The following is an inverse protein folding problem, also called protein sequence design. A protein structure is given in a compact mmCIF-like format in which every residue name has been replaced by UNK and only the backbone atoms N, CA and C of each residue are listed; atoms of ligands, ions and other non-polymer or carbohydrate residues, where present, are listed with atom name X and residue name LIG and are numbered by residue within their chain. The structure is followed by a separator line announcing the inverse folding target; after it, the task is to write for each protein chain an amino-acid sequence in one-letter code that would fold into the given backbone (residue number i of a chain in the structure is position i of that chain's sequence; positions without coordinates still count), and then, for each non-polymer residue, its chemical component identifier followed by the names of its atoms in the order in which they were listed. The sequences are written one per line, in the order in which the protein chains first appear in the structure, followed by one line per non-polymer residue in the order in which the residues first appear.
data_IF_493441493422
#
_entry.id   IF_493441493422
#
_cell.length_a   1.000
_cell.length_b   1.000
_cell.length_c   1.000
_cell.angle_alpha   90.00
_cell.angle_beta   90.00
_cell.angle_gamma   90.00
#
_symmetry.space_group_name_H-M   'P 1'
#
loop_
_entity.id
_entity.type
_entity.pdbx_description
1 polymer ?
#
# COMPACT_ATOMS: atom_id res chain seq x y z
N UNK A 1 -16.35 -13.67 -30.31
CA UNK A 1 -15.31 -13.22 -29.95
C UNK A 1 -15.20 -13.22 -28.14
N UNK A 2 -14.31 -13.91 -27.87
CA UNK A 2 -14.23 -14.35 -26.12
C UNK A 2 -13.02 -13.15 -26.49
N UNK A 3 -12.73 -12.14 -25.82
CA UNK A 3 -11.40 -11.16 -25.54
C UNK A 3 -10.83 -11.70 -24.83
N UNK A 4 -9.39 -12.36 -25.69
CA UNK A 4 -8.21 -13.29 -24.66
C UNK A 4 -7.83 -12.17 -23.79
N UNK A 5 -8.27 -12.35 -22.19
CA UNK A 5 -7.41 -11.67 -21.22
C UNK A 5 -6.39 -11.06 -21.37
N UNK A 6 -5.37 -9.99 -21.45
CA UNK A 6 -4.50 -9.75 -21.36
C UNK A 6 -3.88 -10.16 -20.19
N UNK A 7 -2.91 -11.07 -19.82
CA UNK A 7 -2.01 -11.52 -19.21
C UNK A 7 -1.53 -10.61 -17.88
N UNK A 8 -1.94 -10.92 -16.77
CA UNK A 8 -1.38 -9.36 -16.01
C UNK A 8 0.06 -9.44 -15.66
N UNK A 9 1.27 -8.66 -16.39
CA UNK A 9 2.35 -9.01 -15.76
C UNK A 9 2.59 -9.91 -14.27
N UNK A 10 3.85 -10.39 -14.62
CA UNK A 10 4.40 -11.05 -13.32
C UNK A 10 5.04 -10.12 -12.40
N UNK A 11 5.15 -9.18 -13.09
CA UNK A 11 5.90 -7.74 -11.95
C UNK A 11 4.75 -7.23 -11.25
N UNK A 12 3.63 -7.03 -11.69
CA UNK A 12 2.20 -6.29 -11.19
C UNK A 12 1.78 -7.29 -10.23
N UNK A 13 1.30 -8.48 -10.35
CA UNK A 13 0.94 -9.64 -9.34
C UNK A 13 2.11 -9.64 -8.18
N UNK A 14 3.36 -9.70 -8.44
CA UNK A 14 4.24 -9.61 -7.15
C UNK A 14 3.77 -8.44 -6.42
N UNK A 15 3.81 -7.22 -7.45
CA UNK A 15 3.76 -5.77 -5.96
C UNK A 15 2.40 -5.38 -5.59
N UNK A 16 1.67 -6.46 -6.41
CA UNK A 16 0.15 -6.73 -5.63
C UNK A 16 0.25 -7.52 -4.05
N UNK A 17 0.77 -8.62 -4.25
CA UNK A 17 1.29 -9.37 -3.08
C UNK A 17 2.17 -8.80 -2.11
N UNK A 18 2.92 -8.22 -2.49
CA UNK A 18 3.57 -7.53 -1.29
C UNK A 18 2.70 -6.18 -0.69
N UNK A 19 1.56 -5.57 -1.45
CA UNK A 19 0.71 -4.77 -1.10
C UNK A 19 0.03 -5.43 -0.07
N UNK A 20 -0.52 -6.31 -0.22
CA UNK A 20 -1.11 -7.07 0.61
C UNK A 20 -0.67 -7.86 2.14
N UNK A 21 0.29 -7.25 2.45
CA UNK A 21 0.96 -7.41 3.49
C UNK A 21 1.50 -6.37 4.20
N UNK A 22 1.06 -5.39 3.44
CA UNK A 22 1.13 -3.79 4.00
C UNK A 22 0.04 -3.69 4.64
N UNK A 23 -0.01 -2.25 6.02
CA UNK A 23 -1.09 -2.01 7.19
C UNK A 23 -2.39 -1.53 6.18
N UNK A 24 -3.51 -1.90 5.81
CA UNK A 24 -4.86 -0.83 5.07
C UNK A 24 -5.29 -0.70 6.18
N UNK A 25 -5.91 0.26 5.87
CA UNK A 25 -6.65 1.38 6.44
C UNK A 25 -8.02 1.92 5.30
N UNK A 26 -8.79 1.38 6.04
CA UNK A 26 -10.26 2.54 5.07
C UNK A 26 -10.77 3.07 6.03
N UNK A 27 -10.86 4.43 4.97
CA UNK A 27 -11.97 5.77 5.41
C UNK A 27 -12.32 6.46 4.45
N UNK A 28 -13.72 7.20 4.63
CA UNK A 28 -14.28 8.20 4.01
C UNK A 28 -13.94 9.40 3.60
N UNK A 29 -14.09 9.59 2.35
CA UNK A 29 -13.42 11.12 2.12
C UNK A 29 -14.47 11.84 2.65
N UNK A 30 -15.77 12.05 2.46
CA UNK A 30 -16.28 12.95 3.53
C UNK A 30 -17.22 14.48 2.02
N UNK A 31 -16.77 15.03 2.41
CA UNK A 31 -16.90 16.45 1.65
C UNK A 31 -15.30 17.03 0.75
N UNK A 32 -14.30 16.50 1.40
CA UNK A 32 -12.83 16.38 0.27
C UNK A 32 -12.11 15.51 -0.73
N UNK A 33 -11.12 16.10 -1.27
CA UNK A 33 -10.89 15.25 -2.48
C UNK A 33 -10.36 13.79 -1.87
N UNK A 34 -10.35 12.92 -2.48
CA UNK A 34 -9.78 11.35 -1.55
C UNK A 34 -8.27 11.26 -1.27
N UNK A 35 -7.57 12.36 -1.93
CA UNK A 35 -6.08 12.60 -1.46
C UNK A 35 -6.00 13.35 -0.43
N UNK A 36 -6.66 14.65 0.04
CA UNK A 36 -6.63 15.14 1.08
C UNK A 36 -7.22 14.59 2.21
N UNK A 37 -7.92 13.96 2.06
CA UNK A 37 -8.85 12.97 3.52
C UNK A 37 -8.12 12.02 3.50
N UNK A 38 -7.06 11.21 2.89
CA UNK A 38 -5.75 10.61 3.08
C UNK A 38 -5.06 11.35 4.29
N UNK A 39 -4.17 12.53 3.50
CA UNK A 39 -2.93 13.00 4.58
C UNK A 39 -4.02 13.72 5.42
N UNK A 40 -4.84 14.21 5.86
CA UNK A 40 -5.48 14.63 7.10
C UNK A 40 -6.02 13.45 7.80
N UNK A 41 -5.82 12.06 7.54
CA UNK A 41 -6.16 10.85 8.06
C UNK A 41 -4.54 10.39 8.53
N UNK A 42 -3.60 10.44 7.85
CA UNK A 42 -2.72 10.28 8.47
C UNK A 42 -2.08 11.22 9.30
N UNK A 43 -1.66 12.37 8.91
CA UNK A 43 -1.52 13.28 10.41
C UNK A 43 -2.45 13.24 11.42
N UNK A 44 -3.53 12.64 11.36
CA UNK A 44 -4.68 12.90 12.68
C UNK A 44 -4.45 12.03 13.45
N UNK A 45 -4.27 10.26 12.64
CA UNK A 45 -3.87 9.10 13.75
C UNK A 45 -2.44 9.06 13.33
N UNK A 46 -1.37 9.60 13.44
CA UNK A 46 -0.41 9.75 12.92
C UNK A 46 0.70 8.55 12.67
N UNK A 47 -0.16 7.94 11.19
CA UNK A 47 0.22 6.48 10.77
C UNK A 47 1.40 6.74 10.04
N UNK A 48 2.70 5.50 10.70
CA UNK A 48 4.06 4.94 10.07
C UNK A 48 3.99 4.86 8.50
N UNK A 49 5.11 5.31 7.82
CA UNK A 49 4.79 4.30 6.25
C UNK A 49 5.82 3.03 7.09
N UNK A 50 5.41 2.11 6.18
CA UNK A 50 4.74 1.85 4.51
C UNK A 50 3.21 1.43 4.94
N UNK A 51 2.38 2.15 4.64
CA UNK A 51 0.84 2.22 4.77
C UNK A 51 -0.06 2.58 3.38
N UNK A 52 -1.19 1.39 3.71
CA UNK A 52 -2.26 1.30 2.29
C UNK A 52 -3.20 1.95 2.70
N UNK A 53 -3.94 3.63 2.17
CA UNK A 53 -5.33 3.80 2.22
C UNK A 53 -6.04 3.69 1.15
N UNK A 54 -7.39 3.32 1.54
CA UNK A 54 -7.93 3.00 1.17
C UNK A 54 -9.38 3.68 1.40
N UNK A 55 -9.62 4.91 0.79
CA UNK A 55 -10.62 5.97 0.60
C UNK A 55 -11.66 6.05 -0.17
N UNK A 56 -12.59 5.62 0.83
CA UNK A 56 -14.25 5.44 -0.17
C UNK A 56 -14.53 6.79 -0.87
N UNK A 57 -14.83 7.07 -1.58
CA UNK A 57 -15.27 8.48 -1.99
C UNK A 57 -16.63 8.41 -2.69
N UNK A 58 -17.60 7.40 -2.81
CA UNK A 58 -18.60 6.73 -2.48
C UNK A 58 -19.02 5.17 -2.38
N UNK A 59 -20.21 4.60 -2.15
CA UNK A 59 -20.52 3.19 -2.12
C UNK A 59 -19.78 2.43 -3.06
N UNK A 60 -19.56 2.91 -4.55
CA UNK A 60 -19.03 2.12 -5.34
C UNK A 60 -17.64 2.28 -5.41
N UNK A 61 -16.71 3.12 -5.17
CA UNK A 61 -15.61 4.04 -5.85
C UNK A 61 -14.50 3.99 -4.27
N UNK A 62 -13.56 3.03 -4.59
CA UNK A 62 -12.57 3.28 -3.76
C UNK A 62 -11.44 3.39 -4.23
N UNK A 63 -10.43 4.87 -3.85
CA UNK A 63 -9.02 5.10 -4.41
C UNK A 63 -8.47 4.26 -3.23
N UNK A 64 -6.96 3.67 -3.97
CA UNK A 64 -6.28 3.60 -3.36
C UNK A 64 -4.82 4.27 -3.29
N UNK A 65 -4.59 4.50 -1.96
CA UNK A 65 -3.29 5.48 -1.83
C UNK A 65 -2.43 4.37 -1.19
N UNK A 66 -0.95 4.65 -1.46
CA UNK A 66 0.18 3.52 -0.21
C UNK A 66 1.13 5.11 0.32
N UNK A 67 1.11 5.15 1.40
CA UNK A 67 2.00 6.06 1.98
C UNK A 67 3.52 5.04 2.17
N UNK A 68 4.58 5.57 1.76
CA UNK A 68 5.67 5.46 2.01
C UNK A 68 6.49 6.88 2.20
N UNK A 69 7.62 6.68 2.90
CA UNK A 69 8.60 7.47 3.15
C UNK A 69 8.91 9.04 2.76
N UNK A 70 8.66 8.53 1.77
CA UNK A 70 8.60 10.04 0.76
C UNK A 70 7.13 10.68 0.21
N UNK A 71 6.18 10.41 0.65
CA UNK A 71 5.01 11.20 0.25
C UNK A 71 3.79 9.75 0.36
N UNK A 72 3.05 10.16 -0.41
CA UNK A 72 1.81 9.55 -0.71
C UNK A 72 1.62 9.45 -2.15
N UNK A 73 1.51 8.18 -2.95
CA UNK A 73 1.59 7.47 -4.21
C UNK A 73 -0.02 6.90 -4.24
N UNK A 74 0.06 6.86 -5.40
CA UNK A 74 -1.42 5.89 -5.99
C UNK A 74 -1.13 4.39 -6.08
N UNK A 75 -2.07 3.23 -5.40
CA UNK A 75 -1.92 2.13 -4.72
C UNK A 75 -1.18 1.42 -6.30
N UNK A 76 -1.74 2.12 -7.55
CA UNK A 76 -1.69 1.10 -8.84
C UNK A 76 -0.22 1.41 -9.06
N UNK A 77 0.36 2.90 -9.10
CA UNK A 77 1.94 2.73 -9.58
C UNK A 77 2.73 2.40 -8.63
N UNK A 78 2.24 1.95 -7.19
CA UNK A 78 3.35 1.03 -6.58
C UNK A 78 3.50 -0.16 -7.42
N UNK A 79 1.79 -0.85 -7.26
CA UNK A 79 1.86 -2.03 -7.76
C UNK A 79 3.30 -2.30 -8.82
N UNK A 80 3.18 -1.67 -9.55
CA UNK A 80 3.57 -1.48 -10.83
C UNK A 80 5.07 -1.13 -10.91
N UNK A 81 5.59 -0.30 -9.74
CA UNK A 81 7.01 0.22 -9.13
C UNK A 81 7.39 -0.62 -8.14
N UNK A 82 7.13 -1.21 -7.21
CA UNK A 82 7.24 -1.70 -5.91
C UNK A 82 9.14 -1.93 -5.92
N UNK A 83 9.42 -2.39 -6.89
CA UNK A 83 11.11 -2.14 -6.61
C UNK A 83 11.84 -0.67 -6.38
N UNK A 84 11.14 0.48 -6.50
CA UNK A 84 11.62 1.85 -6.57
C UNK A 84 11.57 2.15 -4.90
N UNK A 85 10.35 1.12 -3.77
CA UNK A 85 10.20 1.40 -2.70
C UNK A 85 10.85 0.35 -1.81
N UNK A 86 12.42 1.08 -0.89
CA UNK A 86 13.05 0.06 -0.30
C UNK A 86 12.47 -0.26 0.95
N UNK A 87 11.19 -0.06 1.56
CA UNK A 87 10.32 -0.33 2.71
C UNK A 87 9.25 -1.13 1.81
N UNK A 88 9.25 -1.69 0.54
CA UNK A 88 8.56 -2.67 0.26
C UNK A 88 9.35 -4.37 0.09
N UNK A 89 10.47 -4.14 -0.41
CA UNK A 89 11.64 -5.14 -0.67
C UNK A 89 11.77 -6.37 0.43
N UNK A 90 11.36 -5.72 1.97
CA UNK A 90 11.69 -6.94 3.24
C UNK A 90 10.62 -7.35 3.28
N UNK A 91 9.19 -7.39 2.58
CA UNK A 91 7.89 -7.70 2.74
C UNK A 91 7.81 -8.85 1.19
N UNK A 92 8.98 -9.09 0.62
CA UNK A 92 9.14 -10.42 0.26
C UNK A 92 8.89 -11.51 0.96
N UNK A 93 8.19 -12.34 0.81
CA UNK A 93 7.97 -13.54 1.61
C UNK A 93 9.31 -14.52 1.31
N UNK A 94 10.41 -14.22 0.51
CA UNK A 94 11.75 -14.82 0.34
C UNK A 94 12.87 -14.51 1.55
N UNK A 95 12.37 -13.82 1.99
CA UNK A 95 13.46 -13.74 3.13
C UNK A 95 12.90 -13.30 4.25
N UNK A 96 12.70 -14.07 5.34
CA UNK A 96 12.73 -13.66 7.23
C UNK A 96 13.88 -12.98 7.36
N UNK A 97 13.93 -11.83 7.53
CA UNK A 97 14.98 -11.37 8.28
C UNK A 97 14.86 -11.88 9.65
N UNK A 98 15.34 -12.76 10.22
CA UNK A 98 15.63 -13.25 11.79
C UNK A 98 16.34 -12.02 12.47
N UNK A 99 15.84 -10.79 12.38
CA UNK A 99 16.37 -9.69 12.96
C UNK A 99 15.60 -9.63 14.07
N UNK A 100 14.67 -9.97 14.61
CA UNK A 100 13.72 -9.33 15.86
C UNK A 100 13.33 -10.77 16.84
N UNK A 101 14.62 -11.80 16.99
CA UNK A 101 14.72 -12.51 18.19
C UNK A 101 15.39 -12.18 19.46
N UNK A 102 16.40 -10.96 18.90
CA UNK A 102 17.31 -10.86 20.02
C UNK A 102 17.69 -9.59 20.86
N UNK A 103 16.39 -9.26 21.90
CA UNK A 103 16.37 -8.09 22.61
C UNK A 103 15.11 -8.76 23.84
N UNK A 104 15.43 -10.52 24.78
CA UNK A 104 15.19 -10.86 25.76
C UNK A 104 16.10 -11.64 26.46
N UNK A 105 16.83 -11.35 26.67
CA UNK A 105 17.43 -11.54 27.77
C UNK A 105 18.16 -10.55 28.46
N UNK A 106 18.00 -10.09 29.67
CA UNK A 106 18.23 -9.78 30.80
C UNK A 106 17.34 -9.45 31.78
#
# INVERSE_FOLDING_TARGET
MARRRKRKSRRRQEGRRILEHVPQYSIESGEDKPVTAARKFIQAEGILPPALLLVKRNEHTTDRYFWAEKGLFGAQYVEENHFLFPSLRTMEPSLIPEAFAVAAVR
#
